data_IF_009880782607
#
_entry.id   IF_009880782607
#
_cell.length_a   1.000
_cell.length_b   1.000
_cell.length_c   1.000
_cell.angle_alpha   90.00
_cell.angle_beta   90.00
_cell.angle_gamma   90.00
#
_symmetry.space_group_name_H-M   'P 1'
#
loop_
_entity.id
_entity.type
_entity.pdbx_description
1 polymer ?
#
# COMPACT_ATOMS: atom_id res chain seq x y z
N UNK A 1 63.03 21.64 27.32
CA UNK A 1 63.69 20.57 28.12
C UNK A 1 63.20 19.81 28.99
N UNK A 2 62.42 19.19 28.56
CA UNK A 2 61.82 17.93 29.15
C UNK A 2 61.72 16.58 28.68
N UNK A 3 61.81 15.22 29.27
CA UNK A 3 62.16 14.30 28.48
C UNK A 3 61.29 13.40 28.18
N UNK A 4 60.69 12.56 27.36
CA UNK A 4 59.91 11.78 27.20
C UNK A 4 60.54 10.36 27.80
N UNK A 5 59.77 9.32 28.54
CA UNK A 5 60.44 7.96 28.99
C UNK A 5 59.03 7.70 28.32
N UNK A 6 59.86 6.17 27.57
CA UNK A 6 59.02 5.14 27.29
C UNK A 6 59.00 4.41 27.86
N UNK A 7 57.53 3.71 27.99
CA UNK A 7 57.70 2.03 29.08
C UNK A 7 56.92 1.16 27.85
N UNK A 8 58.30 0.55 27.86
CA UNK A 8 58.30 -1.23 27.09
C UNK A 8 56.87 -1.60 27.51
N UNK A 9 56.49 -2.23 26.65
CA UNK A 9 55.66 -3.30 27.06
C UNK A 9 56.00 -4.68 26.76
N UNK A 10 55.68 -4.94 27.99
CA UNK A 10 56.15 -6.92 27.95
C UNK A 10 55.43 -7.62 27.30
N UNK A 11 56.32 -8.58 26.62
CA UNK A 11 55.40 -9.33 25.86
C UNK A 11 54.97 -10.56 26.92
N UNK A 12 54.88 -10.80 27.58
CA UNK A 12 54.27 -11.97 28.73
C UNK A 12 53.01 -12.55 29.01
N UNK A 13 51.86 -11.01 28.95
CA UNK A 13 50.47 -11.24 28.77
C UNK A 13 49.83 -11.17 28.09
N UNK A 14 50.06 -12.30 27.03
CA UNK A 14 49.30 -12.15 25.75
C UNK A 14 48.73 -13.34 25.52
N UNK A 15 48.61 -14.78 26.73
CA UNK A 15 48.20 -16.30 25.88
C UNK A 15 47.77 -16.58 27.71
N UNK A 16 46.78 -15.70 28.13
CA UNK A 16 45.06 -16.21 28.75
C UNK A 16 43.65 -15.82 28.48
N UNK A 17 43.74 -15.13 27.39
CA UNK A 17 42.17 -15.10 26.71
C UNK A 17 41.73 -15.49 25.49
N UNK A 18 42.00 -17.07 25.82
CA UNK A 18 41.68 -18.12 24.87
C UNK A 18 40.15 -18.49 25.67
N UNK A 19 38.65 -18.62 24.45
CA UNK A 19 38.18 -19.58 24.76
C UNK A 19 36.61 -19.37 25.69
N UNK A 20 36.45 -18.35 25.64
CA UNK A 20 34.86 -17.76 25.86
C UNK A 20 34.50 -17.40 23.92
N UNK A 21 33.91 -18.73 23.86
CA UNK A 21 33.25 -18.00 22.07
C UNK A 21 31.97 -18.66 22.01
N UNK A 22 30.98 -18.18 22.09
CA UNK A 22 29.76 -18.77 20.80
C UNK A 22 28.86 -19.52 21.10
N UNK A 23 28.33 -19.49 22.17
CA UNK A 23 26.76 -19.50 22.20
C UNK A 23 26.27 -18.42 22.00
N UNK A 24 25.74 -17.72 21.16
CA UNK A 24 25.09 -16.97 20.11
C UNK A 24 23.84 -17.63 20.44
N UNK A 25 22.98 -17.76 21.47
CA UNK A 25 21.47 -18.33 21.98
C UNK A 25 20.76 -17.64 20.68
N UNK A 26 20.38 -18.13 19.61
CA UNK A 26 19.14 -17.17 19.04
C UNK A 26 17.98 -17.26 19.99
N UNK A 27 18.20 -16.07 21.41
CA UNK A 27 16.58 -15.80 21.35
C UNK A 27 16.28 -15.59 20.51
N UNK A 28 14.83 -15.81 20.47
CA UNK A 28 13.97 -15.22 19.80
C UNK A 28 13.50 -13.79 20.48
N UNK A 29 13.49 -13.02 18.84
CA UNK A 29 13.58 -11.30 18.83
C UNK A 29 12.17 -11.37 19.86
N UNK A 30 12.46 -10.56 20.94
CA UNK A 30 10.76 -10.26 21.75
C UNK A 30 9.37 -10.13 20.58
N UNK A 31 8.20 -10.50 20.91
CA UNK A 31 7.25 -10.32 20.13
C UNK A 31 7.07 -8.87 20.06
N UNK A 32 7.07 -8.06 20.77
CA UNK A 32 7.23 -6.06 21.02
C UNK A 32 8.01 -5.75 20.11
N UNK A 33 9.43 -6.31 19.01
CA UNK A 33 10.59 -5.71 18.41
C UNK A 33 9.80 -6.28 16.69
N UNK A 34 8.28 -7.06 16.90
CA UNK A 34 7.75 -6.65 15.83
C UNK A 34 7.47 -5.33 14.97
N UNK A 35 8.00 -5.07 14.10
CA UNK A 35 8.26 -3.86 13.27
C UNK A 35 7.18 -2.89 13.02
N UNK A 36 6.81 -2.05 13.23
CA UNK A 36 6.14 -1.04 12.44
C UNK A 36 6.19 -1.28 11.45
N UNK A 37 5.73 -2.02 10.25
CA UNK A 37 5.78 -2.77 9.05
C UNK A 37 5.00 -1.36 8.11
N UNK A 38 5.36 -0.65 6.92
CA UNK A 38 4.72 0.37 6.38
C UNK A 38 2.97 -0.21 6.36
N UNK A 39 2.28 0.97 6.81
CA UNK A 39 0.89 0.58 7.20
C UNK A 39 0.42 0.48 5.26
N UNK A 40 -0.15 -0.24 4.76
CA UNK A 40 -0.91 -0.03 3.66
C UNK A 40 -1.94 -0.54 3.68
N UNK A 41 -3.65 0.28 2.90
CA UNK A 41 -4.98 0.34 2.77
C UNK A 41 -4.84 -0.30 0.98
N UNK A 42 -5.66 -1.16 0.96
CA UNK A 42 -6.11 -2.09 -0.27
C UNK A 42 -7.31 -1.80 -0.22
N UNK A 43 -7.83 -0.70 -1.06
CA UNK A 43 -9.28 -1.01 -1.47
C UNK A 43 -9.74 -1.06 -2.90
N UNK A 44 -10.06 -1.78 -3.30
CA UNK A 44 -10.59 -3.02 -4.67
C UNK A 44 -12.33 -2.50 -4.89
N UNK A 45 -12.20 -2.75 -6.16
CA UNK A 45 -13.51 -1.96 -6.55
C UNK A 45 -13.75 -3.11 -7.45
N UNK A 46 -13.59 -4.80 -7.52
CA UNK A 46 -13.79 -5.68 -8.81
C UNK A 46 -14.93 -5.92 -7.97
N UNK A 47 -16.43 -6.41 -8.64
CA UNK A 47 -17.30 -7.62 -7.53
C UNK A 47 -16.75 -9.17 -8.21
N UNK A 48 -15.98 -9.31 -8.65
CA UNK A 48 -15.02 -10.80 -8.98
C UNK A 48 -14.18 -10.96 -8.33
N UNK A 49 -14.62 -11.68 -7.16
CA UNK A 49 -13.52 -12.36 -6.20
C UNK A 49 -11.80 -13.10 -6.70
N UNK A 50 -12.57 -13.23 -7.95
CA UNK A 50 -11.63 -14.26 -8.98
C UNK A 50 -10.98 -13.93 -10.26
N UNK A 51 -11.55 -12.59 -10.44
CA UNK A 51 -11.02 -11.85 -11.47
C UNK A 51 -9.66 -11.19 -11.73
N UNK A 52 -9.42 -10.30 -12.68
CA UNK A 52 -8.64 -9.99 -13.24
C UNK A 52 -7.57 -9.03 -12.43
N UNK A 53 -8.57 -8.08 -12.15
CA UNK A 53 -8.22 -6.77 -11.09
C UNK A 53 -7.80 -7.64 -9.51
N UNK A 54 -8.31 -8.56 -8.76
CA UNK A 54 -8.22 -8.83 -7.63
C UNK A 54 -6.63 -10.34 -7.84
N UNK A 55 -6.49 -10.56 -9.13
CA UNK A 55 -5.36 -11.20 -9.26
C UNK A 55 -4.15 -10.17 -9.11
N UNK A 56 -3.83 -9.09 -9.89
CA UNK A 56 -2.91 -8.15 -9.52
C UNK A 56 -3.27 -7.48 -8.27
N UNK A 57 -4.07 -7.47 -7.31
CA UNK A 57 -4.17 -6.80 -5.91
C UNK A 57 -3.69 -8.01 -4.75
N UNK A 58 -4.01 -9.03 -5.31
CA UNK A 58 -3.20 -10.30 -4.19
C UNK A 58 -2.08 -10.59 -4.73
N UNK A 59 -1.10 -10.25 -6.19
CA UNK A 59 0.32 -10.39 -6.19
C UNK A 59 0.99 -8.96 -5.62
N UNK A 60 0.52 -8.08 -5.68
CA UNK A 60 0.37 -6.65 -4.93
C UNK A 60 0.75 -6.93 -3.46
N UNK A 61 -0.05 -7.44 -2.64
CA UNK A 61 -0.02 -8.23 -1.41
C UNK A 61 0.93 -8.95 -1.00
N UNK A 62 1.47 -9.51 -1.84
CA UNK A 62 2.32 -10.42 -1.51
C UNK A 62 3.15 -10.35 -1.49
N UNK A 63 3.79 -9.35 -2.24
CA UNK A 63 4.94 -8.52 -2.76
C UNK A 63 5.22 -7.65 -1.56
N UNK A 64 4.36 -7.36 -0.91
CA UNK A 64 3.99 -5.70 -0.12
C UNK A 64 4.63 -6.69 1.42
N UNK A 65 3.80 -7.27 1.66
CA UNK A 65 4.06 -8.47 2.95
C UNK A 65 4.99 -9.14 2.97
N UNK A 66 5.93 -9.89 1.88
CA UNK A 66 7.17 -10.18 2.19
C UNK A 66 8.32 -9.30 2.33
N UNK A 67 7.88 -8.29 2.35
CA UNK A 67 8.91 -6.93 2.58
C UNK A 67 8.09 -6.57 4.03
N UNK A 68 6.96 -6.94 4.60
CA UNK A 68 7.01 -6.74 5.94
C UNK A 68 6.51 -5.48 6.37
N UNK A 69 5.27 -5.72 5.45
CA UNK A 69 4.37 -4.37 5.04
C UNK A 69 3.11 -4.66 5.84
N UNK A 70 2.61 -4.14 6.59
CA UNK A 70 1.01 -4.06 7.20
C UNK A 70 0.16 -3.97 6.66
N UNK A 71 -0.54 -5.34 5.45
CA UNK A 71 -2.08 -4.81 5.08
C UNK A 71 -3.30 -4.56 5.55
N UNK A 72 -3.99 -4.34 5.65
CA UNK A 72 -5.38 -4.25 5.09
C UNK A 72 -6.18 -3.75 3.94
N UNK A 73 -6.38 -5.09 3.48
CA UNK A 73 -7.74 -5.02 2.51
C UNK A 73 -9.30 -5.04 2.66
N UNK A 74 -9.86 -3.83 1.82
CA UNK A 74 -11.23 -3.28 1.76
C UNK A 74 -12.03 -3.48 0.70
N UNK A 75 -12.79 -4.45 0.33
CA UNK A 75 -13.58 -5.03 -1.17
C UNK A 75 -14.69 -4.72 -1.11
N UNK A 76 -14.79 -3.48 -1.81
CA UNK A 76 -15.62 -2.31 -1.77
C UNK A 76 -17.28 -2.48 -2.44
N UNK A 77 -17.05 -3.91 -2.89
CA UNK A 77 -18.11 -4.44 -3.85
C UNK A 77 -18.67 -5.42 -3.02
N UNK A 78 -18.25 -6.15 -1.81
CA UNK A 78 -18.70 -6.60 -0.61
C UNK A 78 -19.26 -6.25 0.41
N UNK A 79 -19.18 -4.72 0.37
CA UNK A 79 -19.55 -4.00 1.53
C UNK A 79 -20.61 -3.06 1.25
N UNK A 80 -21.21 -2.71 2.57
CA UNK A 80 -22.13 -1.94 2.76
C UNK A 80 -21.73 -0.28 2.51
N UNK A 81 -21.38 0.67 1.47
CA UNK A 81 -20.98 2.05 0.84
C UNK A 81 -21.85 2.24 0.54
N UNK A 82 -22.73 3.17 1.03
CA UNK A 82 -23.61 4.23 0.21
C UNK A 82 -23.15 5.82 -0.40
N UNK A 83 -23.58 5.91 -1.59
CA UNK A 83 -23.26 7.33 -2.08
C UNK A 83 -23.37 8.06 -1.12
N UNK A 84 -21.93 9.00 -1.32
CA UNK A 84 -22.74 10.35 -1.10
C UNK A 84 -23.23 11.28 -1.72
N UNK A 85 -24.04 11.69 -0.68
CA UNK A 85 -25.11 12.72 -1.33
C UNK A 85 -25.05 14.26 -1.27
N UNK A 86 -23.70 14.80 -1.12
CA UNK A 86 -22.90 16.06 -1.00
C UNK A 86 -24.18 16.59 -0.14
N UNK A 87 -24.76 15.95 0.76
CA UNK A 87 -25.67 17.45 2.11
C UNK A 87 -24.81 17.87 3.27
N UNK A 88 -23.80 18.13 2.92
CA UNK A 88 -22.12 18.71 3.83
C UNK A 88 -21.98 18.71 5.40
N UNK A 89 -23.17 17.44 5.31
CA UNK A 89 -23.02 17.74 6.85
C UNK A 89 -21.76 17.24 7.75
N UNK A 90 -20.53 16.49 7.28
CA UNK A 90 -19.67 16.28 7.60
C UNK A 90 -18.77 17.42 7.46
N UNK A 91 -19.01 18.23 6.47
CA UNK A 91 -18.15 19.86 6.21
C UNK A 91 -16.41 19.39 6.17
N UNK A 92 -16.17 18.35 5.11
CA UNK A 92 -14.77 18.44 4.86
C UNK A 92 -14.35 17.46 5.57
N UNK A 93 -14.43 16.74 6.92
CA UNK A 93 -13.89 15.92 8.14
C UNK A 93 -14.22 16.79 9.14
N UNK A 94 -15.22 17.95 9.53
CA UNK A 94 -15.33 18.21 10.80
C UNK A 94 -16.23 17.94 11.50
N UNK A 95 -16.88 16.77 10.73
CA UNK A 95 -17.85 16.08 11.37
C UNK A 95 -17.57 14.72 10.96
N UNK A 96 -18.52 13.61 11.55
CA UNK A 96 -19.14 12.38 11.17
C UNK A 96 -19.67 12.13 9.55
N UNK A 97 -20.00 11.19 9.11
CA UNK A 97 -21.12 11.46 7.88
C UNK A 97 -22.34 11.35 7.92
N UNK A 98 -22.90 11.25 7.43
CA UNK A 98 -24.68 10.39 8.69
C UNK A 98 -24.84 9.36 8.14
N UNK A 99 -24.08 8.89 7.13
CA UNK A 99 -24.12 7.49 7.09
C UNK A 99 -23.54 6.59 7.28
N UNK A 100 -23.94 5.94 8.42
CA UNK A 100 -23.62 4.47 9.52
C UNK A 100 -23.45 3.22 8.03
N UNK A 101 -22.21 3.08 7.92
CA UNK A 101 -22.38 1.96 6.56
C UNK A 101 -20.81 1.99 6.84
N UNK A 102 -20.06 0.59 6.51
CA UNK A 102 -18.73 0.09 6.55
C UNK A 102 -17.76 1.00 5.72
N UNK A 103 -17.73 2.39 5.44
CA UNK A 103 -17.07 3.29 5.42
C UNK A 103 -16.73 3.43 7.56
N UNK A 104 -17.15 3.31 8.26
CA UNK A 104 -17.04 3.66 9.70
C UNK A 104 -15.34 2.44 9.64
N UNK A 105 -15.45 1.16 9.09
CA UNK A 105 -14.45 0.49 9.11
C UNK A 105 -13.23 0.60 8.24
N UNK A 106 -13.51 1.01 7.58
CA UNK A 106 -12.29 1.48 6.05
C UNK A 106 -11.96 2.61 6.79
N UNK A 107 -12.29 4.20 7.53
CA UNK A 107 -11.93 5.15 7.57
C UNK A 107 -10.33 5.30 8.48
N UNK A 108 -10.61 4.52 9.31
CA UNK A 108 -9.47 4.64 10.25
C UNK A 108 -8.35 4.20 9.45
N UNK A 109 -8.15 2.78 8.65
CA UNK A 109 -7.07 2.66 8.26
C UNK A 109 -6.83 3.52 6.86
N UNK A 110 -7.63 4.15 6.15
CA UNK A 110 -7.32 5.18 5.34
C UNK A 110 -6.57 6.63 5.96
N UNK A 111 -7.18 6.77 7.15
CA UNK A 111 -6.28 7.89 8.29
C UNK A 111 -4.71 7.30 8.40
N UNK A 112 -4.77 6.11 8.92
CA UNK A 112 -3.41 5.87 9.42
C UNK A 112 -2.54 5.46 8.45
N UNK A 113 -3.03 5.23 7.01
CA UNK A 113 -2.30 4.38 5.79
C UNK A 113 -1.15 5.55 5.22
N UNK A 114 0.44 4.92 5.91
CA UNK A 114 1.33 5.48 4.93
C UNK A 114 1.12 4.95 3.41
N UNK A 115 0.67 4.31 2.84
CA UNK A 115 0.54 3.75 1.69
C UNK A 115 -0.98 3.44 1.36
N UNK A 116 -1.74 3.96 -0.22
CA UNK A 116 -2.87 4.05 -0.19
C UNK A 116 -2.95 3.22 -1.47
N UNK A 117 -3.63 2.02 -1.86
CA UNK A 117 -3.83 1.38 -3.43
C UNK A 117 -5.04 1.25 -3.76
N UNK A 118 -5.73 2.04 -4.43
CA UNK A 118 -6.85 2.00 -5.10
C UNK A 118 -6.46 0.65 -6.34
N UNK A 119 -7.25 -0.28 -6.31
CA UNK A 119 -7.74 -1.39 -7.53
C UNK A 119 -8.86 -1.39 -7.99
N UNK A 120 -9.25 -1.43 -9.21
CA UNK A 120 -10.37 -1.82 -9.94
C UNK A 120 -10.75 -2.24 -11.64
N UNK A 121 -11.09 -3.03 -12.03
CA UNK A 121 -11.17 -3.56 -13.48
C UNK A 121 -11.68 -1.69 -14.16
N UNK A 122 -11.35 -1.69 -15.38
CA UNK A 122 -11.79 -0.67 -16.12
C UNK A 122 -13.04 -0.58 -16.37
N UNK A 123 -14.09 0.07 -16.37
CA UNK A 123 -15.42 -0.50 -15.93
C UNK A 123 -15.93 1.37 -17.12
N UNK A 124 -16.41 1.53 -18.54
CA UNK A 124 -16.29 2.82 -18.96
C UNK A 124 -15.59 3.26 -19.30
N UNK A 125 -14.06 3.28 -19.01
CA UNK A 125 -13.16 4.22 -19.18
C UNK A 125 -13.00 5.10 -17.80
N UNK A 126 -12.99 4.62 -16.70
CA UNK A 126 -13.37 5.17 -15.38
C UNK A 126 -12.95 4.25 -14.10
N UNK A 127 -12.57 4.33 -12.62
CA UNK A 127 -13.30 3.66 -11.44
C UNK A 127 -14.66 2.61 -11.26
N UNK A 128 -14.46 1.69 -11.82
CA UNK A 128 -15.95 1.02 -11.30
C UNK A 128 -16.59 1.91 -9.96
N UNK A 129 -18.24 1.86 -10.38
CA UNK A 129 -18.85 2.61 -9.03
C UNK A 129 -18.59 1.78 -8.23
N UNK A 130 -18.10 1.12 -7.66
CA UNK A 130 -18.21 0.41 -6.18
C UNK A 130 -16.88 1.07 -5.62
N UNK A 131 -16.03 1.01 -6.02
CA UNK A 131 -14.83 1.80 -5.76
C UNK A 131 -14.71 3.53 -5.64
N UNK A 132 -15.28 3.92 -6.84
CA UNK A 132 -15.64 5.54 -6.41
C UNK A 132 -17.12 5.91 -5.39
N UNK A 133 -17.96 4.94 -4.74
CA UNK A 133 -18.60 5.46 -3.80
C UNK A 133 -17.81 5.59 -2.57
N UNK A 134 -16.99 4.98 -2.52
CA UNK A 134 -15.66 4.89 -1.52
C UNK A 134 -15.04 6.23 -1.95
N UNK A 135 -14.21 6.38 -2.75
CA UNK A 135 -13.65 7.56 -3.32
C UNK A 135 -14.53 9.03 -3.10
N UNK A 136 -15.66 8.80 -3.45
CA UNK A 136 -16.74 9.77 -3.12
C UNK A 136 -17.04 10.23 -1.60
N UNK A 137 -16.78 9.27 -0.95
CA UNK A 137 -16.70 9.48 0.71
C UNK A 137 -15.58 10.07 1.51
N UNK A 138 -14.54 10.06 0.63
CA UNK A 138 -13.51 10.61 1.20
C UNK A 138 -13.43 11.90 1.81
N UNK A 139 -14.68 12.53 1.42
CA UNK A 139 -15.39 13.95 1.23
C UNK A 139 -15.61 13.88 2.93
N UNK A 140 -15.62 12.97 3.54
CA UNK A 140 -15.74 12.68 5.10
C UNK A 140 -15.37 12.82 5.82
N UNK A 141 -13.55 12.56 5.66
CA UNK A 141 -12.61 12.39 6.24
C UNK A 141 -11.30 13.32 5.25
N UNK A 142 -11.86 14.36 4.70
CA UNK A 142 -10.78 14.82 3.58
C UNK A 142 -9.46 15.21 4.19
N UNK A 143 -9.87 16.49 5.41
CA UNK A 143 -9.06 17.32 6.13
C UNK A 143 -7.59 16.27 6.42
N UNK A 144 -8.57 14.97 7.02
CA UNK A 144 -7.27 14.08 7.65
C UNK A 144 -6.53 13.53 6.44
N UNK A 145 -7.28 13.29 5.29
CA UNK A 145 -6.43 12.64 4.09
C UNK A 145 -5.52 13.30 3.05
N UNK A 146 -5.55 14.75 3.92
CA UNK A 146 -4.48 15.71 3.04
C UNK A 146 -3.25 15.76 4.05
N UNK A 147 -2.58 14.99 3.97
CA UNK A 147 -1.47 14.78 4.33
C UNK A 147 -0.27 13.67 3.43
N UNK A 148 0.66 14.17 3.76
CA UNK A 148 1.48 13.68 2.73
C UNK A 148 1.86 12.03 3.27
N UNK A 149 1.61 11.18 1.66
CA UNK A 149 1.33 9.65 1.50
C UNK A 149 1.72 9.21 0.37
N UNK A 150 1.83 7.84 0.35
CA UNK A 150 2.21 6.98 -0.87
C UNK A 150 0.73 6.49 -1.87
N UNK A 151 0.64 6.49 -3.17
CA UNK A 151 -0.47 6.17 -3.52
C UNK A 151 0.01 5.18 -4.63
N UNK A 152 -0.83 4.12 -4.96
CA UNK A 152 -0.80 3.30 -6.15
C UNK A 152 -2.09 2.49 -6.71
N UNK A 153 -2.27 2.71 -8.32
CA UNK A 153 -3.06 2.56 -8.86
C UNK A 153 -2.71 0.92 -9.58
N UNK A 154 -3.72 0.29 -9.47
CA UNK A 154 -3.69 -1.16 -10.07
C UNK A 154 -4.94 -1.24 -10.53
N UNK A 155 -5.10 -1.28 -12.39
CA UNK A 155 -6.41 -1.69 -13.22
C UNK A 155 -5.63 -2.66 -14.19
N UNK A 156 -7.57 -3.34 -14.42
CA UNK A 156 -7.18 -4.34 -15.32
C UNK A 156 -8.56 -4.23 -16.22
N UNK A 157 -8.16 -4.10 -18.05
CA UNK A 157 -9.14 -3.82 -19.18
C UNK A 157 -9.00 -5.09 -20.02
N UNK A 158 -10.07 -4.71 -20.87
CA UNK A 158 -10.04 -5.92 -21.43
C UNK A 158 -9.72 -5.70 -22.51
N UNK A 159 -9.76 -3.95 -22.76
CA UNK A 159 -9.23 -3.81 -23.92
C UNK A 159 -7.78 -3.24 -24.11
N UNK A 160 -7.23 -3.59 -25.52
CA UNK A 160 -5.79 -2.91 -25.67
C UNK A 160 -5.32 -1.95 -25.94
N UNK A 161 -5.99 -0.97 -26.38
CA UNK A 161 -5.40 0.31 -27.34
C UNK A 161 -4.98 1.13 -26.35
N UNK A 162 -4.29 2.59 -27.04
CA UNK A 162 -3.52 3.21 -26.71
C UNK A 162 -4.51 4.28 -25.55
N UNK A 163 -5.76 4.44 -26.16
CA UNK A 163 -6.64 5.56 -25.25
C UNK A 163 -7.85 4.34 -24.29
N UNK A 164 -7.21 3.19 -23.94
CA UNK A 164 -7.99 2.47 -22.91
C UNK A 164 -7.90 2.99 -21.70
N UNK A 165 -6.37 3.42 -21.25
CA UNK A 165 -6.17 3.98 -19.45
C UNK A 165 -6.25 5.82 -19.47
N UNK A 166 -5.79 6.40 -20.55
CA UNK A 166 -5.85 7.61 -20.42
C UNK A 166 -6.78 8.44 -19.34
N UNK A 167 -8.19 8.15 -19.64
CA UNK A 167 -9.34 8.58 -18.74
C UNK A 167 -9.32 8.10 -17.35
N UNK A 168 -8.90 7.20 -16.67
CA UNK A 168 -8.92 6.62 -15.77
C UNK A 168 -7.36 6.84 -15.24
N UNK A 169 -6.60 7.32 -15.64
CA UNK A 169 -4.89 7.38 -15.57
C UNK A 169 -5.06 8.94 -14.71
N UNK A 170 -5.46 9.94 -15.87
CA UNK A 170 -5.53 11.32 -15.15
C UNK A 170 -6.82 11.56 -13.92
N UNK A 171 -7.61 10.67 -14.29
CA UNK A 171 -8.72 10.88 -12.80
C UNK A 171 -7.74 10.62 -11.82
N UNK A 172 -6.97 9.39 -11.78
CA UNK A 172 -6.22 8.88 -10.47
C UNK A 172 -5.45 9.95 -10.07
N UNK A 173 -4.37 10.48 -11.18
CA UNK A 173 -3.51 11.67 -11.19
C UNK A 173 -4.14 12.95 -10.24
N UNK A 174 -5.27 13.53 -11.04
CA UNK A 174 -5.99 14.46 -10.49
C UNK A 174 -6.13 14.24 -8.91
N UNK A 175 -7.04 13.23 -8.76
CA UNK A 175 -7.17 12.79 -6.93
C UNK A 175 -6.18 12.80 -6.31
N UNK A 176 -4.69 12.03 -6.72
CA UNK A 176 -3.48 11.76 -5.81
C UNK A 176 -3.03 13.39 -5.83
N UNK A 177 -2.94 14.27 -6.70
CA UNK A 177 -2.57 15.35 -6.98
C UNK A 177 -3.66 16.73 -5.85
N UNK A 178 -4.78 16.23 -5.86
CA UNK A 178 -5.72 16.92 -4.94
C UNK A 178 -5.40 16.77 -3.40
N UNK A 179 -5.03 15.28 -3.40
CA UNK A 179 -5.00 14.92 -2.06
C UNK A 179 -3.61 15.39 -1.49
N UNK A 180 -3.05 15.67 -2.64
CA UNK A 180 -0.89 15.91 -1.57
C UNK A 180 -0.45 14.37 -1.51
N UNK A 181 -0.86 13.92 -2.22
CA UNK A 181 -0.55 12.33 -2.15
C UNK A 181 0.71 12.30 -3.29
N UNK A 182 1.83 10.93 -2.97
CA UNK A 182 3.00 10.79 -3.78
C UNK A 182 2.48 9.54 -4.74
N UNK A 183 2.42 9.72 -5.92
CA UNK A 183 2.42 8.21 -7.03
C UNK A 183 3.47 7.73 -7.26
N UNK A 184 3.48 6.72 -6.46
CA UNK A 184 4.79 5.85 -6.61
C UNK A 184 4.66 4.16 -7.69
N UNK A 185 3.52 4.53 -8.21
CA UNK A 185 3.60 3.78 -9.19
C UNK A 185 2.56 3.07 -10.05
N UNK A 186 1.93 2.87 -10.95
CA UNK A 186 0.46 2.41 -11.33
C UNK A 186 1.04 0.68 -12.69
N UNK A 187 0.13 -0.14 -11.94
CA UNK A 187 -0.01 -1.21 -13.34
C UNK A 187 -1.48 -1.15 -13.90
N UNK A 188 -0.88 -0.54 -15.55
CA UNK A 188 -2.17 -0.72 -15.91
C UNK A 188 -2.55 -1.92 -16.95
N UNK A 189 -2.87 -2.58 -16.75
CA UNK A 189 -2.93 -4.19 -17.65
C UNK A 189 -4.01 -4.49 -18.39
N UNK A 190 -3.75 -4.06 -19.60
CA UNK A 190 -4.18 -4.43 -20.99
C UNK A 190 -4.58 -5.64 -21.41
N UNK A 191 -5.32 -6.13 -21.99
CA UNK A 191 -6.01 -7.61 -22.07
C UNK A 191 -6.12 -8.51 -21.38
N UNK A 192 -6.36 -7.98 -20.28
CA UNK A 192 -6.95 -8.73 -18.63
C UNK A 192 -8.06 -8.69 -18.73
N UNK A 193 -8.75 -8.98 -19.95
CA UNK A 193 -10.35 -9.69 -19.45
C UNK A 193 -10.74 -10.14 -18.50
N UNK A 194 -9.96 -11.96 -18.55
CA UNK A 194 -10.12 -12.76 -17.69
C UNK A 194 -8.80 -13.02 -17.01
N UNK A 195 -9.54 -13.48 -16.05
CA UNK A 195 -8.63 -14.12 -14.84
C UNK A 195 -7.00 -14.99 -15.72
N UNK A 196 -7.17 -16.22 -16.42
CA UNK A 196 -6.68 -16.66 -17.15
C UNK A 196 -5.69 -15.97 -17.61
N UNK A 197 -6.92 -14.65 -18.97
CA UNK A 197 -5.66 -13.61 -19.69
C UNK A 197 -4.82 -13.32 -19.03
N UNK A 198 -5.03 -12.78 -17.96
CA UNK A 198 -4.02 -11.86 -17.13
C UNK A 198 -3.20 -12.73 -16.74
N UNK A 199 -3.04 -13.87 -15.99
CA UNK A 199 -2.05 -14.42 -16.00
C UNK A 199 -0.82 -14.98 -16.92
N UNK A 200 -1.66 -14.92 -18.19
CA UNK A 200 -0.58 -15.01 -19.70
C UNK A 200 0.40 -13.36 -19.68
N UNK A 201 0.34 -12.45 -18.59
CA UNK A 201 0.90 -11.69 -19.03
C UNK A 201 1.61 -11.51 -18.16
N UNK A 202 2.43 -10.13 -18.19
CA UNK A 202 3.65 -10.06 -17.27
C UNK A 202 3.04 -8.82 -16.37
N UNK A 203 1.65 -9.05 -16.06
CA UNK A 203 1.31 -7.59 -14.82
C UNK A 203 0.96 -7.99 -13.47
N UNK A 204 0.60 -9.68 -13.49
CA UNK A 204 0.95 -10.28 -12.10
C UNK A 204 2.34 -10.34 -11.16
N UNK A 205 3.56 -10.29 -12.47
CA UNK A 205 4.67 -10.30 -11.66
C UNK A 205 4.99 -9.16 -11.67
N UNK A 206 4.95 -8.04 -12.58
CA UNK A 206 4.74 -6.24 -11.82
C UNK A 206 4.54 -6.11 -11.38
N UNK A 207 2.62 -6.12 -10.64
CA UNK A 207 2.37 -6.40 -9.44
C UNK A 207 2.54 -6.39 -8.35
N UNK A 208 3.23 -7.81 -7.88
CA UNK A 208 4.20 -7.97 -7.20
C UNK A 208 5.38 -7.71 -6.96
N UNK A 209 6.31 -7.17 -8.08
CA UNK A 209 7.50 -6.49 -8.01
C UNK A 209 7.17 -5.36 -7.49
N UNK A 210 6.21 -4.42 -7.94
CA UNK A 210 5.82 -3.04 -7.47
C UNK A 210 5.65 -3.03 -5.58
N UNK A 211 4.65 -4.28 -5.16
CA UNK A 211 4.73 -4.31 -4.10
C UNK A 211 5.74 -4.33 -2.91
N UNK A 212 6.56 -4.92 -3.56
CA UNK A 212 7.91 -5.47 -2.91
C UNK A 212 8.87 -4.22 -3.06
N UNK A 213 8.78 -3.10 -3.84
CA UNK A 213 9.92 -2.25 -4.38
C UNK A 213 9.37 -0.61 -3.71
N UNK A 214 7.60 -0.45 -3.20
CA UNK A 214 7.33 0.57 -2.68
C UNK A 214 7.17 0.54 -0.97
N UNK A 215 7.09 -0.72 -0.77
CA UNK A 215 7.09 -1.09 0.91
C UNK A 215 8.57 -1.26 1.35
N UNK A 216 9.69 -1.73 0.10
CA UNK A 216 10.69 -2.27 1.28
C UNK A 216 11.29 -0.77 1.81
N UNK A 217 12.07 -0.97 3.16
CA UNK A 217 12.51 0.01 3.65
C UNK A 217 13.60 0.63 2.85
N UNK A 218 13.42 2.15 3.07
CA UNK A 218 14.70 2.25 2.79
C UNK A 218 16.38 2.15 3.67
#
# INVERSE_FOLDING_TARGET
>A
MTVHTLHRFDRRTLLTAGAASLLASHLPAPAWAASSGLKVTVVTGSPHRHGSSFLLTDEFIRGAKEVGAEVYRFDAAFKRVTACSGCDHCGLGAADCVYRDDMFELNPHLIDADLIVLSTPLYYFGFSAQLKLVIDRFYAINSQLHSPRKAVLLAAAWNSNDWTFPALAHHYETLVRYMGWEDVGQILGTSCGTRSQTENTEFPRLAYELGKKVCARA
#
